data_IF_224514221569
#
_entry.id   IF_224514221569
#
_cell.length_a   1.000
_cell.length_b   1.000
_cell.length_c   1.000
_cell.angle_alpha   90.00
_cell.angle_beta   90.00
_cell.angle_gamma   90.00
#
_symmetry.space_group_name_H-M   'P 1'
#
loop_
_entity.id
_entity.type
_entity.pdbx_description
1 polymer ?
#
# COMPACT_ATOMS: atom_id res chain seq x y z
N UNK A 1 -60.88 -58.87 2.43
CA UNK A 1 -61.51 -57.85 1.34
C UNK A 1 -60.54 -56.54 1.03
N UNK A 2 -59.83 -56.13 0.03
CA UNK A 2 -58.84 -55.42 -0.23
C UNK A 2 -59.16 -53.61 -0.40
N UNK A 3 -58.43 -53.34 0.48
CA UNK A 3 -57.93 -51.89 0.35
C UNK A 3 -56.61 -51.05 0.26
N UNK A 4 -55.91 -51.16 -0.82
CA UNK A 4 -54.81 -50.50 -1.27
C UNK A 4 -55.07 -48.98 -2.16
N UNK A 5 -54.75 -47.96 -0.70
CA UNK A 5 -55.07 -46.94 -1.51
C UNK A 5 -53.42 -46.37 -2.64
N UNK A 6 -54.15 -45.37 -3.52
CA UNK A 6 -53.03 -45.09 -4.48
C UNK A 6 -51.39 -44.65 -3.80
N UNK A 7 -50.47 -44.74 -4.85
CA UNK A 7 -49.25 -44.17 -4.05
C UNK A 7 -49.39 -42.56 -4.91
N UNK A 8 -49.26 -41.75 -4.16
CA UNK A 8 -48.75 -40.17 -4.84
C UNK A 8 -47.83 -40.14 -6.05
N UNK A 9 -47.87 -40.23 -6.95
CA UNK A 9 -46.53 -39.70 -8.11
C UNK A 9 -46.37 -38.33 -7.58
N UNK A 10 -45.18 -37.92 -7.15
CA UNK A 10 -44.48 -36.82 -6.23
C UNK A 10 -43.32 -36.64 -7.78
N UNK A 11 -43.39 -35.57 -8.22
CA UNK A 11 -42.70 -34.74 -9.30
C UNK A 11 -41.73 -34.89 -8.90
N UNK A 12 -40.31 -35.38 -9.00
CA UNK A 12 -38.88 -35.27 -8.65
C UNK A 12 -38.49 -34.03 -9.41
N UNK A 13 -39.17 -33.54 -10.39
CA UNK A 13 -38.38 -32.08 -10.52
C UNK A 13 -38.37 -31.37 -9.62
N UNK A 14 -39.02 -31.25 -8.52
CA UNK A 14 -39.00 -30.03 -7.65
C UNK A 14 -38.03 -29.87 -7.02
N UNK A 15 -37.03 -31.23 -6.37
CA UNK A 15 -35.89 -31.39 -5.64
C UNK A 15 -34.47 -30.98 -6.43
N UNK A 16 -34.47 -30.88 -7.34
CA UNK A 16 -33.19 -30.70 -7.98
C UNK A 16 -33.25 -29.06 -7.86
N UNK A 17 -34.43 -28.06 -7.96
CA UNK A 17 -34.43 -26.79 -8.33
C UNK A 17 -33.56 -26.27 -6.52
N UNK A 18 -33.97 -27.11 -5.69
CA UNK A 18 -33.40 -26.54 -4.29
C UNK A 18 -31.90 -26.79 -3.67
N UNK A 19 -31.32 -27.41 -4.75
CA UNK A 19 -29.43 -27.89 -4.25
C UNK A 19 -28.81 -27.61 -5.14
N UNK A 20 -29.47 -27.06 -6.01
CA UNK A 20 -28.40 -25.78 -7.11
C UNK A 20 -27.73 -24.39 -6.20
N UNK A 21 -29.74 -23.81 -5.31
CA UNK A 21 -29.65 -22.19 -4.94
C UNK A 21 -28.55 -22.19 -3.41
N UNK A 22 -28.22 -23.59 -3.35
CA UNK A 22 -27.25 -23.12 -1.77
C UNK A 22 -25.88 -23.16 -2.60
N UNK A 23 -25.51 -23.93 -3.59
CA UNK A 23 -24.50 -23.72 -3.90
C UNK A 23 -23.39 -22.75 -4.31
N UNK A 24 -24.45 -22.27 -4.93
CA UNK A 24 -24.31 -20.66 -5.83
C UNK A 24 -24.04 -19.44 -4.49
N UNK A 25 -25.04 -19.50 -3.58
CA UNK A 25 -24.28 -18.64 -2.09
C UNK A 25 -23.47 -19.04 -1.60
N UNK A 26 -22.32 -19.70 -1.84
CA UNK A 26 -21.30 -20.55 -1.13
C UNK A 26 -20.22 -19.57 -1.88
N UNK A 27 -20.34 -19.15 -3.00
CA UNK A 27 -19.18 -18.70 -3.77
C UNK A 27 -19.02 -17.23 -3.43
N UNK A 28 -20.08 -16.15 -3.16
CA UNK A 28 -19.39 -14.41 -2.59
C UNK A 28 -18.21 -14.52 -1.35
N UNK A 29 -17.29 -15.37 -1.87
CA UNK A 29 -15.83 -14.99 -1.15
C UNK A 29 -15.58 -13.56 -1.45
N UNK A 30 -16.14 -12.17 -1.11
CA UNK A 30 -15.52 -10.99 -0.88
C UNK A 30 -14.04 -10.65 -1.00
N UNK A 31 -13.57 -11.25 -2.27
CA UNK A 31 -12.09 -10.88 -2.15
C UNK A 31 -11.80 -9.70 -2.10
N UNK A 32 -11.60 -8.81 -0.55
CA UNK A 32 -11.07 -7.59 0.09
C UNK A 32 -9.93 -7.74 -0.32
N UNK A 33 -9.40 -6.85 -1.62
CA UNK A 33 -8.33 -6.75 -1.82
C UNK A 33 -7.42 -6.03 -0.76
N UNK A 34 -5.56 -6.23 -0.29
CA UNK A 34 -5.43 -5.32 0.20
C UNK A 34 -4.61 -4.36 -1.08
N UNK A 35 -4.54 -2.74 -0.11
CA UNK A 35 -4.32 -2.09 -0.94
C UNK A 35 -3.15 -2.01 -1.70
N UNK A 36 -2.01 -1.93 -2.32
CA UNK A 36 -0.89 -2.25 -2.99
C UNK A 36 -0.32 -1.18 -3.04
N UNK A 37 0.88 -0.36 -2.52
CA UNK A 37 1.57 0.57 -3.07
C UNK A 37 1.65 0.69 -4.60
N UNK A 38 2.63 -0.61 -4.91
CA UNK A 38 2.83 -0.88 -6.22
C UNK A 38 1.64 -0.10 -7.62
N UNK A 39 0.38 -0.61 -6.91
CA UNK A 39 -0.92 -0.32 -8.02
C UNK A 39 -0.88 0.92 -7.94
N UNK A 40 -0.19 1.60 -6.83
CA UNK A 40 -0.36 3.41 -6.86
C UNK A 40 0.56 4.37 -8.47
N UNK A 41 -0.44 5.12 -8.16
CA UNK A 41 0.45 6.41 -9.53
C UNK A 41 0.91 6.57 -8.38
N UNK A 42 2.87 6.95 -8.88
CA UNK A 42 4.24 8.01 -8.57
C UNK A 42 3.35 9.18 -8.51
N UNK A 43 3.63 9.71 -7.42
CA UNK A 43 3.90 11.24 -7.42
C UNK A 43 5.04 11.54 -6.93
N UNK A 44 5.46 12.64 -7.56
CA UNK A 44 7.02 13.13 -7.46
C UNK A 44 7.08 14.76 -6.64
N UNK A 45 8.34 14.82 -6.10
CA UNK A 45 7.91 16.36 -5.62
C UNK A 45 9.82 16.37 -5.49
N UNK A 46 10.26 17.76 -5.31
CA UNK A 46 11.45 17.90 -5.69
C UNK A 46 12.01 18.59 -4.59
N UNK A 47 13.02 18.70 -3.59
CA UNK A 47 13.45 20.08 -3.17
C UNK A 47 14.60 20.43 -3.77
N UNK A 48 15.36 21.68 -3.67
CA UNK A 48 16.57 22.01 -3.56
C UNK A 48 17.11 22.34 -2.14
N UNK A 49 18.47 21.68 -2.15
CA UNK A 49 19.69 21.50 -0.99
C UNK A 49 20.67 21.52 -1.56
N UNK A 50 21.55 21.95 0.24
CA UNK A 50 22.97 22.54 -0.82
C UNK A 50 23.43 21.97 0.31
N UNK A 51 22.99 21.67 1.47
CA UNK A 51 23.63 20.56 2.21
C UNK A 51 24.44 19.25 2.22
N UNK A 52 25.88 18.83 3.00
CA UNK A 52 26.25 17.80 2.86
C UNK A 52 25.87 16.18 3.15
N UNK A 53 24.58 16.46 4.12
CA UNK A 53 24.44 15.55 5.21
C UNK A 53 22.79 15.61 5.15
N UNK A 54 22.18 14.60 4.54
CA UNK A 54 20.33 14.41 4.63
C UNK A 54 20.23 13.12 5.51
N UNK A 55 19.61 13.93 6.72
CA UNK A 55 18.91 12.61 7.58
C UNK A 55 17.10 12.27 7.15
N UNK A 56 16.81 10.81 6.44
CA UNK A 56 15.76 10.82 6.27
C UNK A 56 15.10 10.14 7.09
N UNK A 57 14.10 10.73 7.58
CA UNK A 57 13.16 10.35 8.63
C UNK A 57 12.00 9.70 7.94
N UNK A 58 11.61 8.34 8.53
CA UNK A 58 10.44 7.70 8.07
C UNK A 58 8.85 7.72 9.50
N UNK A 59 8.49 8.54 9.27
CA UNK A 59 7.08 8.68 10.47
C UNK A 59 6.59 7.25 10.01
N UNK A 60 5.65 6.26 11.47
CA UNK A 60 4.82 5.35 11.05
C UNK A 60 5.36 3.87 10.70
N UNK A 61 6.89 4.27 10.10
CA UNK A 61 7.60 2.76 9.65
C UNK A 61 7.36 2.73 8.57
N UNK A 62 6.50 3.87 7.48
CA UNK A 62 6.73 3.65 5.85
C UNK A 62 7.88 2.95 5.36
N UNK A 63 7.50 2.25 4.52
CA UNK A 63 8.51 1.78 3.61
C UNK A 63 9.60 2.82 2.96
N UNK A 64 10.73 3.24 3.12
CA UNK A 64 11.17 4.14 1.82
C UNK A 64 12.60 3.80 1.67
N UNK A 65 12.73 4.00 0.71
CA UNK A 65 14.30 3.75 -0.28
C UNK A 65 14.96 5.02 -0.36
N UNK A 66 16.18 5.54 0.19
CA UNK A 66 16.69 6.04 -0.05
C UNK A 66 17.69 5.46 -1.41
N UNK A 67 18.58 6.23 -2.24
CA UNK A 67 19.32 5.70 -3.29
C UNK A 67 19.99 6.71 -4.24
N UNK A 68 21.44 6.81 -4.19
CA UNK A 68 22.07 7.40 -5.29
C UNK A 68 21.60 8.07 -6.46
N UNK A 69 21.47 9.13 -7.33
CA UNK A 69 21.57 9.00 -8.13
C UNK A 69 21.91 10.04 -8.73
N UNK A 70 22.13 10.56 -10.12
CA UNK A 70 23.08 11.71 -10.76
C UNK A 70 22.17 13.25 -10.76
N UNK A 71 22.05 13.37 -9.92
CA UNK A 71 21.30 15.15 -9.78
C UNK A 71 21.78 15.99 -8.82
N UNK A 72 21.00 17.20 -8.64
CA UNK A 72 21.36 17.95 -8.22
C UNK A 72 20.66 18.56 -6.91
N UNK A 73 19.17 18.04 -7.61
CA UNK A 73 18.34 17.63 -6.07
C UNK A 73 17.72 16.68 -5.49
N UNK A 74 17.49 17.02 -4.08
CA UNK A 74 16.62 15.55 -3.76
C UNK A 74 15.55 15.27 -4.47
N UNK A 75 14.91 14.69 -4.62
CA UNK A 75 13.24 14.13 -5.16
C UNK A 75 13.18 12.57 -4.88
N UNK A 76 11.90 13.02 -3.86
CA UNK A 76 11.15 11.78 -3.45
C UNK A 76 9.98 11.30 -4.47
N UNK A 77 9.98 10.06 -4.66
CA UNK A 77 8.69 9.42 -5.36
C UNK A 77 7.91 9.16 -4.14
N UNK A 78 6.53 8.72 -4.39
CA UNK A 78 5.44 8.86 -3.42
C UNK A 78 4.53 7.25 -3.87
N UNK A 79 4.37 6.39 -3.59
CA UNK A 79 3.25 5.53 -4.07
C UNK A 79 2.57 5.51 -2.88
N UNK A 80 1.08 6.08 -2.79
CA UNK A 80 0.24 5.70 -1.58
C UNK A 80 -1.05 5.68 -2.52
N UNK A 81 -1.68 3.66 -2.27
CA UNK A 81 -2.77 2.86 -2.41
C UNK A 81 -3.58 3.37 -0.97
N UNK A 82 -5.00 3.44 -1.63
CA UNK A 82 -5.82 3.77 -0.28
C UNK A 82 -6.94 3.15 -0.90
N UNK A 83 -7.57 2.40 -0.14
CA UNK A 83 -9.44 1.87 -0.52
C UNK A 83 -10.23 2.85 0.22
N UNK A 84 -11.05 3.90 -0.01
CA UNK A 84 -11.20 4.73 0.70
C UNK A 84 -12.65 4.02 1.95
N UNK A 85 -12.24 4.31 2.92
CA UNK A 85 -13.09 3.97 4.01
C UNK A 85 -12.43 4.81 5.38
N UNK A 86 -11.80 5.83 5.66
CA UNK A 86 -11.42 6.07 7.11
C UNK A 86 -10.33 7.01 7.10
N UNK A 87 -9.64 7.43 8.16
CA UNK A 87 -8.95 8.68 7.92
C UNK A 87 -7.58 8.34 6.99
N UNK A 88 -6.97 8.80 6.33
CA UNK A 88 -5.24 9.09 5.89
C UNK A 88 -4.56 9.92 6.16
N UNK A 89 -3.43 10.07 6.15
CA UNK A 89 -2.54 11.12 6.48
C UNK A 89 -0.69 11.01 5.65
N UNK A 90 -0.97 11.68 4.82
CA UNK A 90 0.63 11.59 4.56
C UNK A 90 1.25 13.05 3.68
N UNK A 91 2.68 13.29 4.27
CA UNK A 91 3.27 14.33 4.25
C UNK A 91 4.34 14.15 3.84
N UNK A 92 5.73 15.13 3.20
CA UNK A 92 6.74 15.30 3.05
C UNK A 92 7.35 16.60 2.90
N UNK A 93 8.17 16.51 3.71
CA UNK A 93 8.88 18.24 3.43
C UNK A 93 10.52 18.29 3.91
N UNK A 94 11.08 18.34 3.74
CA UNK A 94 12.68 19.03 3.59
C UNK A 94 12.42 20.46 4.23
N UNK A 95 13.05 20.57 5.61
CA UNK A 95 13.39 21.32 6.66
C UNK A 95 14.77 21.39 7.01
N UNK A 96 15.34 22.20 6.96
CA UNK A 96 17.24 22.20 6.98
C UNK A 96 17.70 20.68 6.39
N UNK A 97 18.42 20.06 7.18
CA UNK A 97 19.52 18.86 7.14
C UNK A 97 18.13 17.57 7.00
N UNK A 98 16.66 17.46 7.08
CA UNK A 98 15.98 16.75 8.00
C UNK A 98 14.83 16.37 6.98
N UNK A 99 14.63 15.28 5.80
CA UNK A 99 13.68 15.06 5.17
C UNK A 99 12.74 14.03 5.69
N UNK A 100 11.69 14.32 6.02
CA UNK A 100 10.28 13.75 7.10
C UNK A 100 9.80 13.41 6.00
N UNK A 101 9.12 12.10 5.93
CA UNK A 101 8.26 11.26 5.07
C UNK A 101 7.00 10.82 6.21
N UNK A 102 5.83 11.39 5.90
CA UNK A 102 5.12 10.84 6.35
C UNK A 102 3.93 9.84 5.47
N UNK A 103 3.61 8.81 5.15
CA UNK A 103 2.25 8.56 5.49
C UNK A 103 1.44 7.25 6.62
N UNK A 104 0.64 7.28 6.96
CA UNK A 104 -0.33 6.29 7.77
C UNK A 104 -1.95 6.71 7.11
N UNK A 105 -2.55 4.87 7.44
CA UNK A 105 -3.86 5.34 7.82
C UNK A 105 -4.68 4.51 9.10
N UNK A 106 -5.39 5.11 9.58
CA UNK A 106 -6.15 4.52 10.90
C UNK A 106 -7.63 4.21 10.72
N UNK A 107 -8.32 3.70 11.57
CA UNK A 107 -9.51 2.64 11.81
C UNK A 107 -9.81 1.52 10.49
N UNK A 108 -10.58 1.74 9.69
CA UNK A 108 -11.06 0.74 8.82
C UNK A 108 -10.41 0.38 7.33
N UNK A 109 -9.78 1.69 7.58
CA UNK A 109 -9.05 1.90 6.34
C UNK A 109 -7.62 0.82 5.87
N UNK A 110 -8.11 0.21 4.84
CA UNK A 110 -6.98 -0.21 4.14
C UNK A 110 -5.62 0.71 2.65
N UNK A 111 -4.69 0.73 3.43
CA UNK A 111 -3.81 1.77 2.36
C UNK A 111 -2.24 0.81 2.70
N UNK A 112 -1.53 1.13 1.58
CA UNK A 112 -0.30 0.77 1.43
C UNK A 112 0.54 1.64 1.16
N UNK A 113 2.09 2.55 1.13
CA UNK A 113 2.90 3.34 0.88
C UNK A 113 4.12 2.78 0.77
N UNK A 114 4.59 3.58 -0.11
CA UNK A 114 6.52 3.34 -0.27
C UNK A 114 6.91 4.90 -0.36
N UNK A 115 8.12 5.50 -0.19
CA UNK A 115 8.72 6.43 -0.99
C UNK A 115 10.07 5.52 -1.13
N UNK A 116 10.44 6.53 -2.25
CA UNK A 116 12.46 6.57 -2.88
C UNK A 116 12.31 7.82 -2.84
N UNK A 117 13.92 7.67 -2.11
CA UNK A 117 14.85 9.17 -2.32
C UNK A 117 15.68 8.97 -3.26
N UNK A 118 15.64 9.94 -4.20
CA UNK A 118 16.79 10.09 -5.09
C UNK A 118 17.79 10.95 -4.43
N UNK A 119 19.07 10.76 -3.79
CA UNK A 119 19.92 11.28 -3.71
C UNK A 119 21.48 11.81 -4.23
N UNK A 120 21.79 13.10 -4.46
CA UNK A 120 22.84 13.60 -5.32
C UNK A 120 24.46 12.42 -4.74
N UNK A 121 24.87 12.15 -5.28
CA UNK A 121 26.15 11.38 -5.25
C UNK A 121 27.28 12.27 -3.81
N UNK A 122 26.98 13.20 -3.72
CA UNK A 122 28.48 13.81 -2.91
C UNK A 122 27.56 14.05 -1.54
N UNK A 123 26.04 13.61 -1.17
CA UNK A 123 25.72 13.87 0.54
C UNK A 123 25.57 13.03 0.81
N UNK A 124 25.84 12.50 1.69
CA UNK A 124 25.80 11.42 3.00
C UNK A 124 24.81 11.51 3.60
N UNK A 125 23.93 10.34 3.42
CA UNK A 125 22.61 9.88 3.93
C UNK A 125 22.50 9.36 5.30
N UNK A 126 21.67 10.15 6.31
CA UNK A 126 21.17 8.88 7.60
C UNK A 126 19.59 8.29 7.62
N UNK A 127 19.84 7.45 8.05
CA UNK A 127 18.41 6.95 8.42
C UNK A 127 18.08 7.17 9.99
N UNK A 128 16.84 7.96 10.49
CA UNK A 128 16.79 8.20 11.71
C UNK A 128 18.15 8.14 12.06
N UNK A 129 19.02 9.70 11.54
CA UNK A 129 19.54 9.41 12.44
C UNK A 129 21.22 8.38 12.58
N UNK A 130 21.01 8.09 11.96
CA UNK A 130 22.03 6.21 11.94
C UNK A 130 22.84 6.25 10.57
N UNK A 131 24.42 6.45 10.22
CA UNK A 131 24.72 6.49 9.34
C UNK A 131 24.46 5.26 8.30
N UNK A 132 23.70 5.45 6.82
CA UNK A 132 24.01 4.01 5.28
C UNK A 132 25.06 4.06 5.36
N UNK A 133 24.83 2.96 4.54
CA UNK A 133 25.98 2.67 3.33
C UNK A 133 26.34 3.61 1.84
N UNK A 134 24.82 4.23 1.82
CA UNK A 134 25.06 5.60 1.03
C UNK A 134 25.19 6.72 1.41
N UNK A 135 26.91 6.60 0.96
CA UNK A 135 27.82 7.53 1.15
C UNK A 135 28.31 8.08 0.18
N UNK A 136 28.10 9.87 0.43
CA UNK A 136 28.43 10.26 -0.53
C UNK A 136 30.24 10.18 -0.67
N UNK A 137 30.55 10.35 -1.86
CA UNK A 137 31.65 9.86 -2.81
C UNK A 137 31.86 11.70 -3.11
N UNK A 138 32.62 12.65 -2.00
CA UNK A 138 33.61 13.59 -2.33
C UNK A 138 34.66 13.33 -3.74
N UNK A 139 33.58 14.01 -4.81
CA UNK A 139 34.45 13.82 -5.85
C UNK A 139 35.61 15.37 -5.84
#
# INVERSE_FOLDING_TARGET
>A
MTATPAVPDTPVRQVLATVVALVALAALVAVTGCAKADEATPEDKTFGYHGTTLDVVSLHHVPTDPVMADRQDIKVTRWFKTDVIGNQRSSWALDDDTLTLEASCSGIANCDARFRVEVPPHITVLRDGRATELKGDAA
#
